data_IF_071259415523
#
_entry.id   IF_071259415523
#
_cell.length_a   1.000
_cell.length_b   1.000
_cell.length_c   1.000
_cell.angle_alpha   90.00
_cell.angle_beta   90.00
_cell.angle_gamma   90.00
#
_symmetry.space_group_name_H-M   'P 1'
#
loop_
_entity.id
_entity.type
_entity.pdbx_description
1 polymer ?
#
# COMPACT_ATOMS: atom_id res chain seq x y z
N UNK A 1 6.23 4.65 -38.00
CA UNK A 1 5.91 3.05 -38.47
C UNK A 1 6.34 2.66 -37.17
N UNK A 2 7.13 2.56 -36.20
CA UNK A 2 7.06 1.68 -35.16
C UNK A 2 5.65 1.37 -34.74
N UNK A 3 4.76 2.67 -34.21
CA UNK A 3 3.71 2.28 -33.86
C UNK A 3 2.58 1.64 -34.26
N UNK A 4 2.54 1.11 -35.75
CA UNK A 4 1.57 0.70 -36.53
C UNK A 4 2.09 -0.96 -36.25
N UNK A 5 3.05 -1.11 -36.50
CA UNK A 5 4.15 -2.28 -36.01
C UNK A 5 3.39 -2.88 -34.52
N UNK A 6 3.88 -1.74 -34.02
CA UNK A 6 3.05 -2.27 -32.32
C UNK A 6 1.52 -2.33 -32.07
N UNK A 7 0.72 -1.42 -32.74
CA UNK A 7 -0.27 -1.94 -33.06
C UNK A 7 -0.66 -3.43 -33.62
N UNK A 8 -0.24 -3.96 -34.43
CA UNK A 8 -0.07 -5.34 -35.15
C UNK A 8 -0.36 -6.22 -34.67
N UNK A 9 1.37 -5.87 -34.22
CA UNK A 9 2.00 -7.04 -32.98
C UNK A 9 0.84 -7.60 -31.68
N UNK A 10 0.57 -6.29 -30.77
CA UNK A 10 -0.29 -6.35 -29.56
C UNK A 10 -1.96 -7.28 -30.65
N UNK A 11 -2.25 -6.64 -31.85
CA UNK A 11 -3.65 -7.41 -32.16
C UNK A 11 -2.89 -9.30 -32.61
N UNK A 12 -1.99 -9.47 -33.18
CA UNK A 12 -1.39 -10.42 -33.16
C UNK A 12 -1.61 -11.84 -32.22
N UNK A 13 -1.11 -10.65 -31.29
CA UNK A 13 -0.69 -11.98 -29.52
C UNK A 13 -2.09 -12.10 -29.52
N UNK A 14 -3.29 -11.53 -29.20
CA UNK A 14 -4.07 -11.59 -28.70
C UNK A 14 -4.86 -12.43 -29.83
N UNK A 15 -4.71 -12.96 -30.98
CA UNK A 15 -5.43 -13.53 -31.49
C UNK A 15 -4.64 -14.93 -31.69
N UNK A 16 -3.92 -15.32 -31.29
CA UNK A 16 -3.02 -15.81 -31.22
C UNK A 16 -2.76 -16.73 -30.41
N UNK A 17 -2.57 -16.11 -28.60
CA UNK A 17 -2.72 -16.85 -27.78
C UNK A 17 -3.90 -16.49 -27.13
N UNK A 18 -5.22 -17.15 -27.21
CA UNK A 18 -6.12 -16.57 -26.68
C UNK A 18 -6.28 -17.66 -25.68
N UNK A 19 -5.66 -18.29 -24.49
CA UNK A 19 -5.76 -18.94 -23.37
C UNK A 19 -5.08 -18.18 -22.16
N UNK A 20 -4.40 -16.93 -22.54
CA UNK A 20 -3.39 -16.19 -21.74
C UNK A 20 -4.45 -14.59 -21.28
N UNK A 21 -4.02 -14.75 -20.00
CA UNK A 21 -4.78 -13.43 -19.42
C UNK A 21 -4.62 -11.86 -20.25
N UNK A 22 -4.77 -11.63 -20.90
CA UNK A 22 -4.71 -10.04 -21.87
C UNK A 22 -5.35 -9.30 -20.57
N UNK A 23 -4.55 -8.24 -20.27
CA UNK A 23 -4.91 -6.98 -19.85
C UNK A 23 -4.20 -5.82 -20.99
N UNK A 24 -5.11 -4.90 -20.90
CA UNK A 24 -4.75 -3.34 -21.89
C UNK A 24 -3.66 -2.72 -21.17
N UNK A 25 -2.05 -2.24 -22.15
CA UNK A 25 -1.42 -0.97 -21.46
C UNK A 25 -2.31 0.17 -20.25
N UNK A 26 -2.33 0.68 -19.61
CA UNK A 26 -1.92 1.01 -18.77
C UNK A 26 -2.05 2.66 -19.51
N UNK A 27 -3.30 3.29 -19.61
CA UNK A 27 -4.01 4.67 -20.44
C UNK A 27 -4.08 5.64 -19.77
N UNK A 28 -4.22 5.91 -18.53
CA UNK A 28 -4.51 6.98 -17.39
C UNK A 28 -6.06 6.99 -17.56
N UNK A 29 -6.75 5.94 -17.65
CA UNK A 29 -7.92 5.55 -17.65
C UNK A 29 -8.12 4.70 -16.38
N UNK A 30 -9.42 4.57 -16.10
CA UNK A 30 -9.66 3.42 -14.43
C UNK A 30 -9.59 2.12 -14.92
N UNK A 31 -8.56 1.45 -13.75
CA UNK A 31 -8.48 0.22 -13.76
C UNK A 31 -8.71 -0.68 -12.22
N UNK A 32 -8.69 -1.77 -12.55
CA UNK A 32 -8.97 -2.37 -11.02
C UNK A 32 -8.01 -3.48 -11.64
N UNK A 33 -6.89 -3.87 -9.81
CA UNK A 33 -5.47 -4.76 -9.97
C UNK A 33 -6.41 -5.36 -8.39
N UNK A 34 -6.12 -6.61 -8.15
CA UNK A 34 -6.38 -7.32 -7.00
C UNK A 34 -5.18 -8.14 -6.81
N UNK A 35 -4.97 -8.46 -5.57
CA UNK A 35 -3.77 -9.66 -4.78
C UNK A 35 -4.08 -9.51 -3.48
N UNK A 36 -3.08 -9.74 -2.46
CA UNK A 36 -3.23 -9.76 -1.18
C UNK A 36 -2.06 -9.60 0.07
N UNK A 37 -2.40 -9.12 0.83
CA UNK A 37 -1.16 -8.17 1.92
C UNK A 37 -0.26 -9.30 1.66
N UNK A 38 1.07 -9.40 1.53
CA UNK A 38 2.26 -10.27 1.47
C UNK A 38 3.54 -9.22 1.32
N UNK A 39 4.47 -9.72 1.80
CA UNK A 39 5.82 -9.42 2.10
C UNK A 39 6.85 -9.79 0.75
N UNK A 40 8.18 -9.50 0.77
CA UNK A 40 9.11 -10.22 -0.49
C UNK A 40 10.24 -11.05 0.08
N UNK A 41 10.88 -11.39 -0.47
CA UNK A 41 12.64 -12.19 -0.17
C UNK A 41 13.30 -12.17 -0.78
N UNK A 42 14.09 -10.44 -1.00
CA UNK A 42 14.52 -9.94 -2.07
C UNK A 42 15.78 -10.29 -2.64
N UNK A 43 16.75 -11.01 -1.26
CA UNK A 43 17.80 -11.89 -1.68
C UNK A 43 17.74 -12.99 -0.66
N UNK A 44 18.87 -13.85 -0.92
CA UNK A 44 18.84 -15.25 0.12
C UNK A 44 19.53 -14.37 1.37
N UNK A 45 18.35 -15.48 2.15
CA UNK A 45 18.50 -15.12 3.49
C UNK A 45 17.75 -13.68 4.26
N UNK A 46 16.92 -13.28 3.69
CA UNK A 46 16.31 -11.88 3.73
C UNK A 46 14.52 -12.17 3.45
N UNK A 47 13.74 -11.78 4.64
CA UNK A 47 12.73 -12.03 4.43
C UNK A 47 12.10 -10.45 4.95
N UNK A 48 11.46 -9.66 3.83
CA UNK A 48 10.78 -8.45 4.54
C UNK A 48 9.14 -8.87 4.80
N UNK A 49 8.98 -8.63 5.87
CA UNK A 49 7.29 -9.00 6.34
C UNK A 49 6.50 -7.77 5.46
N UNK A 50 5.30 -8.34 5.35
CA UNK A 50 4.08 -7.27 4.80
C UNK A 50 3.85 -6.01 5.44
N UNK A 51 4.08 -5.70 6.53
CA UNK A 51 3.68 -4.55 7.50
C UNK A 51 4.47 -4.24 8.58
N UNK A 52 4.70 -2.63 8.40
CA UNK A 52 5.77 -1.98 9.08
C UNK A 52 5.26 -0.95 10.67
N UNK A 53 5.40 -0.28 11.44
CA UNK A 53 4.93 -0.01 12.38
C UNK A 53 5.52 1.07 13.07
N UNK A 54 5.08 1.84 13.59
CA UNK A 54 5.81 3.40 14.35
C UNK A 54 6.99 3.00 15.05
N UNK A 55 7.09 1.94 15.45
CA UNK A 55 8.57 1.50 16.02
C UNK A 55 9.63 1.67 14.96
N UNK A 56 9.04 1.44 13.50
CA UNK A 56 10.37 0.94 12.45
C UNK A 56 10.41 2.83 12.14
N UNK A 57 9.82 3.78 12.45
CA UNK A 57 10.06 4.85 12.17
C UNK A 57 11.11 5.56 13.25
N UNK A 58 10.86 5.38 14.83
CA UNK A 58 11.74 5.89 15.86
C UNK A 58 13.02 4.95 15.62
N UNK A 59 13.36 3.55 15.21
CA UNK A 59 14.12 3.02 14.57
C UNK A 59 15.15 3.94 13.81
N UNK A 60 14.21 4.56 13.14
CA UNK A 60 15.26 5.48 11.60
C UNK A 60 15.22 6.53 12.63
N UNK A 61 14.96 7.37 13.28
CA UNK A 61 14.98 8.99 13.98
C UNK A 61 16.42 8.20 14.58
N UNK A 62 16.81 7.43 15.33
CA UNK A 62 17.43 6.86 16.49
C UNK A 62 18.39 7.09 15.81
N UNK A 63 18.84 6.96 14.57
CA UNK A 63 20.00 6.40 13.95
C UNK A 63 20.80 8.48 13.59
N UNK A 64 20.12 9.13 13.93
CA UNK A 64 20.33 10.61 13.83
C UNK A 64 20.42 11.21 12.32
N UNK A 65 20.05 10.50 12.04
CA UNK A 65 20.31 11.13 10.16
C UNK A 65 19.10 12.11 9.73
N UNK A 66 19.78 13.20 9.58
CA UNK A 66 18.73 14.24 9.26
C UNK A 66 17.17 14.06 8.36
N UNK A 67 17.81 13.05 7.38
CA UNK A 67 16.37 12.68 6.42
C UNK A 67 15.24 11.90 7.45
N UNK A 68 15.78 11.33 8.52
CA UNK A 68 14.48 10.99 9.19
C UNK A 68 14.47 11.29 10.19
N UNK A 69 14.44 12.95 10.33
CA UNK A 69 13.85 13.37 11.62
C UNK A 69 12.14 13.58 11.66
N UNK A 70 11.81 13.90 13.04
CA UNK A 70 10.50 13.50 13.16
C UNK A 70 10.06 14.75 14.00
N UNK A 71 8.94 15.05 14.13
CA UNK A 71 7.99 15.93 15.04
C UNK A 71 7.96 15.26 16.52
N UNK A 72 8.60 16.09 17.32
CA UNK A 72 8.65 16.13 19.24
C UNK A 72 7.09 15.47 18.99
N UNK A 73 6.12 15.43 19.30
CA UNK A 73 4.88 15.17 19.38
C UNK A 73 4.70 13.60 18.76
N UNK A 74 5.27 13.70 17.88
CA UNK A 74 5.05 11.87 17.37
C UNK A 74 5.88 11.23 18.05
N UNK A 75 6.94 11.56 18.38
CA UNK A 75 7.80 11.08 19.79
C UNK A 75 7.40 10.96 20.90
N UNK A 76 6.37 11.87 21.49
CA UNK A 76 5.94 11.99 22.50
C UNK A 76 4.81 10.70 22.44
N UNK A 77 3.61 11.12 21.42
CA UNK A 77 2.88 10.08 21.47
C UNK A 77 3.58 8.09 21.60
N UNK A 78 4.23 7.82 21.17
CA UNK A 78 5.22 6.65 20.52
C UNK A 78 5.89 6.30 22.19
N UNK A 79 6.53 7.36 22.95
CA UNK A 79 6.76 7.13 24.46
C UNK A 79 5.47 6.81 25.13
N UNK A 80 4.73 7.30 24.89
CA UNK A 80 3.42 7.57 25.93
C UNK A 80 2.37 6.08 25.16
N UNK A 81 2.46 5.73 24.30
CA UNK A 81 1.37 4.49 23.56
C UNK A 81 0.30 4.86 23.52
N UNK A 82 -0.12 6.59 23.05
CA UNK A 82 -0.93 6.78 22.99
C UNK A 82 -1.50 7.13 21.58
N UNK A 83 -2.09 6.26 21.33
CA UNK A 83 -2.93 5.73 19.72
C UNK A 83 -4.22 5.36 19.45
N UNK A 84 -4.89 6.30 20.87
CA UNK A 84 -6.27 5.52 20.90
C UNK A 84 -6.80 4.08 20.22
N UNK A 85 -7.31 4.08 19.38
CA UNK A 85 -8.48 2.52 18.89
C UNK A 85 -7.48 2.02 17.77
N UNK A 86 -6.13 3.08 17.47
CA UNK A 86 -5.81 2.86 16.17
C UNK A 86 -4.69 1.50 15.96
N UNK A 87 -4.32 1.19 17.18
CA UNK A 87 -3.32 0.51 17.32
C UNK A 87 -3.14 -0.72 17.74
N UNK A 88 -2.86 -1.86 17.41
CA UNK A 88 -3.21 -3.68 17.48
C UNK A 88 -2.16 -4.16 18.10
N UNK A 89 -2.47 -4.63 19.51
CA UNK A 89 -1.93 -5.09 20.78
C UNK A 89 -0.83 -3.42 21.67
N UNK A 90 -1.26 -2.55 20.88
CA UNK A 90 -0.29 -1.19 21.70
C UNK A 90 1.00 -1.48 20.46
N UNK A 91 0.76 -1.52 19.11
CA UNK A 91 1.32 -1.70 18.29
C UNK A 91 0.97 -1.18 16.87
N UNK A 92 1.47 0.38 16.84
CA UNK A 92 0.27 1.40 15.62
C UNK A 92 1.27 0.53 14.55
N UNK A 93 0.80 0.09 13.40
CA UNK A 93 0.46 0.24 12.05
C UNK A 93 0.96 1.42 11.12
N UNK A 94 2.09 1.18 10.53
CA UNK A 94 2.19 2.43 9.57
C UNK A 94 2.07 2.48 8.11
N UNK A 95 2.64 1.18 7.52
CA UNK A 95 2.71 1.01 6.09
C UNK A 95 2.49 -0.28 5.97
N UNK A 96 1.76 -1.26 4.99
CA UNK A 96 1.57 -2.29 4.47
C UNK A 96 1.76 -2.77 3.13
N UNK A 97 2.29 -3.77 2.66
CA UNK A 97 2.44 -4.76 1.18
C UNK A 97 1.94 -5.28 0.74
N UNK A 98 1.39 -5.36 -0.69
CA UNK A 98 0.58 -5.89 -1.30
C UNK A 98 0.86 -6.63 -2.77
N UNK A 99 0.57 -7.48 -3.52
CA UNK A 99 0.70 -7.93 -4.58
C UNK A 99 0.17 -7.73 -5.88
N UNK A 100 -0.15 -6.62 -5.45
CA UNK A 100 -1.47 -5.33 -6.63
C UNK A 100 -0.35 -5.02 -7.77
N UNK A 101 -0.60 -5.21 -8.91
CA UNK A 101 0.15 -4.77 -10.17
C UNK A 101 -0.40 -3.13 -10.23
N UNK A 102 0.62 -1.98 -9.68
CA UNK A 102 0.78 -0.46 -10.10
C UNK A 102 1.28 -0.13 -10.65
N UNK A 103 1.38 0.94 -10.81
CA UNK A 103 2.47 2.12 -11.71
C UNK A 103 2.58 3.65 -11.31
N UNK A 104 3.40 4.44 -12.23
CA UNK A 104 2.65 5.65 -12.09
C UNK A 104 1.14 6.09 -12.39
N UNK A 105 0.71 6.73 -11.90
CA UNK A 105 -0.70 7.20 -11.92
C UNK A 105 -1.95 6.26 -10.50
N UNK A 106 -0.99 5.34 -9.91
CA UNK A 106 -1.99 4.86 -8.72
C UNK A 106 -1.82 5.39 -7.52
N UNK A 107 -1.10 6.39 -7.44
CA UNK A 107 -0.60 7.34 -5.91
C UNK A 107 -1.97 7.77 -5.62
N UNK A 108 -2.45 7.42 -4.68
CA UNK A 108 -3.67 7.95 -3.88
C UNK A 108 -4.63 6.72 -3.83
N UNK A 109 -4.54 6.11 -4.93
CA UNK A 109 -5.55 4.89 -5.42
C UNK A 109 -5.85 3.77 -4.00
N UNK A 110 -7.20 3.75 -3.56
CA UNK A 110 -7.96 3.05 -2.59
C UNK A 110 -7.47 1.36 -2.82
N UNK A 111 -6.88 1.07 -1.48
CA UNK A 111 -7.04 -0.54 -0.83
C UNK A 111 -8.08 -0.75 -0.36
N UNK A 112 -8.97 -1.74 -1.02
CA UNK A 112 -10.63 -2.24 -0.28
C UNK A 112 -10.39 -3.56 0.27
N UNK A 113 -10.70 -3.88 1.13
CA UNK A 113 -10.65 -5.37 1.47
C UNK A 113 -11.71 -6.33 0.91
N UNK A 114 -12.35 -7.46 1.41
CA UNK A 114 -13.14 -8.88 0.60
C UNK A 114 -14.40 -7.73 0.27
N UNK A 115 -14.84 -7.03 1.61
CA UNK A 115 -16.09 -6.60 1.94
C UNK A 115 -16.20 -5.18 1.32
N UNK A 116 -15.45 -4.82 0.44
CA UNK A 116 -15.17 -3.19 0.03
C UNK A 116 -15.06 -2.14 0.82
N UNK A 117 -14.64 -2.39 2.26
CA UNK A 117 -13.83 -1.41 2.98
C UNK A 117 -12.51 -0.69 2.74
N UNK A 118 -12.53 0.81 2.99
CA UNK A 118 -11.00 1.04 2.63
C UNK A 118 -10.06 0.40 3.69
N UNK A 119 -8.66 -0.11 3.50
CA UNK A 119 -7.19 -1.05 4.49
C UNK A 119 -6.51 0.40 4.30
N UNK A 120 -6.31 0.89 2.93
CA UNK A 120 -4.82 1.80 2.94
C UNK A 120 -4.97 2.52 1.86
N UNK A 121 -3.79 3.24 1.32
CA UNK A 121 -3.78 4.02 0.30
C UNK A 121 -2.83 3.47 -0.32
N UNK A 122 -2.61 3.47 -1.56
CA UNK A 122 -1.08 3.28 -2.40
C UNK A 122 -0.46 4.59 -2.89
N UNK A 123 0.87 4.76 -2.41
CA UNK A 123 1.48 5.75 -2.38
C UNK A 123 3.26 5.29 -3.00
N UNK A 124 3.41 4.01 -3.56
CA UNK A 124 4.53 3.83 -4.11
C UNK A 124 4.73 2.14 -4.79
N UNK A 125 5.83 1.88 -5.09
CA UNK A 125 6.43 0.17 -5.64
C UNK A 125 7.94 -0.21 -4.60
N UNK A 126 7.54 -1.20 -4.51
CA UNK A 126 9.28 -1.61 -3.84
C UNK A 126 10.11 -1.36 -5.07
N UNK A 127 11.29 -1.47 -4.62
CA UNK A 127 12.70 -1.76 -5.72
C UNK A 127 12.36 -2.34 -6.57
N UNK A 128 12.58 -3.91 -5.89
CA UNK A 128 12.37 -4.86 -6.55
C UNK A 128 11.59 -4.72 -7.96
N UNK A 129 10.14 -4.08 -7.60
CA UNK A 129 8.95 -3.81 -8.74
C UNK A 129 8.97 -2.65 -9.66
N UNK A 130 10.29 -1.81 -9.84
CA UNK A 130 10.28 -0.91 -10.60
C UNK A 130 10.61 -1.60 -12.44
N UNK A 131 10.75 -2.67 -12.19
CA UNK A 131 10.15 -3.37 -13.82
C UNK A 131 8.90 -3.56 -14.30
N UNK A 132 7.97 -3.43 -13.66
CA UNK A 132 6.81 -3.68 -13.50
C UNK A 132 6.26 -3.20 -14.74
N UNK A 133 6.68 -2.43 -15.24
CA UNK A 133 5.97 -1.58 -16.48
C UNK A 133 6.77 -1.88 -17.69
N UNK A 134 7.67 -3.28 -17.28
CA UNK A 134 7.74 -4.14 -18.78
C UNK A 134 7.72 -5.80 -18.72
N UNK A 135 8.10 -5.67 -17.19
CA UNK A 135 7.34 -7.18 -17.03
C UNK A 135 7.22 -6.96 -15.50
N UNK A 136 5.62 -7.86 -15.23
CA UNK A 136 5.29 -8.01 -13.75
C UNK A 136 5.75 -9.39 -13.87
N UNK A 137 6.34 -9.42 -12.28
CA UNK A 137 6.40 -10.67 -11.55
C UNK A 137 5.83 -11.06 -10.15
N UNK A 138 5.03 -11.85 -10.18
CA UNK A 138 4.58 -11.47 -8.85
C UNK A 138 5.08 -12.24 -7.55
N UNK A 139 6.34 -12.76 -7.86
CA UNK A 139 6.82 -13.14 -6.54
C UNK A 139 7.84 -12.07 -6.51
N UNK A 140 7.95 -11.12 -6.76
CA UNK A 140 9.28 -9.78 -5.99
C UNK A 140 8.29 -8.61 -6.71
N UNK A 141 7.02 -8.47 -7.27
CA UNK A 141 6.66 -6.80 -7.52
C UNK A 141 5.66 -7.03 -5.68
N UNK A 142 5.60 -5.62 -5.54
CA UNK A 142 5.22 -5.40 -4.50
C UNK A 142 4.57 -3.56 -4.02
N UNK A 143 3.24 -3.52 -3.99
CA UNK A 143 2.93 -2.27 -4.29
C UNK A 143 2.95 -1.37 -3.30
N UNK A 144 3.01 -0.34 -2.53
CA UNK A 144 3.22 0.12 -0.70
C UNK A 144 2.19 1.15 -0.85
N UNK A 145 1.55 0.95 0.19
CA UNK A 145 0.41 1.27 1.24
C UNK A 145 0.62 1.88 2.39
N UNK A 146 -0.01 3.13 2.79
CA UNK A 146 -0.10 3.50 4.11
C UNK A 146 -1.51 3.15 4.59
N UNK A 147 -1.27 2.38 5.69
CA UNK A 147 -2.45 1.50 6.60
C UNK A 147 -3.01 2.87 6.87
N UNK A 148 -5.02 2.52 7.15
CA UNK A 148 -5.95 3.45 6.92
C UNK A 148 -6.01 3.67 8.64
N UNK A 149 -5.54 2.85 9.35
CA UNK A 149 -5.20 3.39 10.69
C UNK A 149 -4.38 4.62 11.03
N UNK A 150 -3.32 4.26 10.53
CA UNK A 150 -2.38 5.23 10.86
C UNK A 150 -2.67 6.93 10.28
N UNK A 151 -3.03 6.49 8.98
CA UNK A 151 -4.29 8.22 8.48
C UNK A 151 -4.95 8.36 9.96
N UNK A 152 -5.73 7.81 10.27
CA UNK A 152 -7.13 8.09 11.04
C UNK A 152 -6.25 8.44 12.19
N UNK A 153 -4.64 7.58 12.71
CA UNK A 153 -4.65 8.39 14.09
C UNK A 153 -3.95 9.71 13.86
N UNK A 154 -3.15 10.02 12.80
CA UNK A 154 -2.66 11.05 12.20
C UNK A 154 -3.51 12.65 12.27
N UNK A 155 -4.99 11.51 11.57
CA UNK A 155 -5.86 12.69 11.78
C UNK A 155 -6.19 13.16 13.27
N UNK A 156 -6.63 12.13 13.73
CA UNK A 156 -7.88 12.12 15.36
C UNK A 156 -6.68 12.35 16.17
N UNK A 157 -5.78 11.56 16.75
CA UNK A 157 -4.92 11.91 17.80
C UNK A 157 -3.39 13.10 17.87
N UNK A 158 -2.70 12.45 16.44
CA UNK A 158 -1.91 13.91 16.07
C UNK A 158 -1.85 14.89 15.81
N UNK A 159 -3.40 15.06 14.99
CA UNK A 159 -3.35 16.75 14.78
C UNK A 159 -4.76 17.21 15.42
N UNK A 160 -5.66 16.22 16.05
CA UNK A 160 -6.84 16.70 17.25
C UNK A 160 -7.65 16.86 16.09
N UNK A 161 -8.54 16.37 14.66
CA UNK A 161 -8.66 16.72 13.91
C UNK A 161 -9.69 15.69 13.82
N UNK A 162 -10.30 15.02 15.09
CA UNK A 162 -11.66 14.34 15.20
C UNK A 162 -12.94 14.25 14.42
N UNK A 163 -13.10 15.81 14.14
CA UNK A 163 -14.50 15.78 13.71
C UNK A 163 -14.27 15.40 11.55
N UNK A 164 -13.25 15.17 11.41
CA UNK A 164 -12.77 14.58 10.04
C UNK A 164 -13.36 13.55 10.08
N UNK A 165 -12.95 12.36 11.40
CA UNK A 165 -13.21 11.22 11.34
C UNK A 165 -14.69 10.55 11.92
N UNK A 166 -15.51 11.55 12.42
CA UNK A 166 -16.45 12.06 12.86
C UNK A 166 -17.59 11.88 11.61
N UNK A 167 -17.08 12.49 10.45
CA UNK A 167 -17.74 12.43 8.83
C UNK A 167 -17.82 11.07 8.65
N UNK A 168 -16.73 10.46 8.74
CA UNK A 168 -16.57 8.81 8.13
C UNK A 168 -17.27 8.07 8.72
N UNK A 169 -17.50 6.44 8.09
CA UNK A 169 -18.31 5.68 8.74
C UNK A 169 -16.93 4.43 8.39
N UNK A 170 -16.92 4.40 10.38
CA UNK A 170 -15.66 3.62 10.35
C UNK A 170 -16.55 2.11 10.92
N UNK A 171 -15.80 0.94 10.47
CA UNK A 171 -16.29 -0.20 10.54
C UNK A 171 -15.14 -1.16 10.81
N UNK A 172 -15.60 -2.09 12.06
CA UNK A 172 -14.80 -2.96 12.55
C UNK A 172 -15.42 -4.76 12.40
N UNK A 173 -14.31 -5.03 12.55
CA UNK A 173 -14.30 -6.43 12.59
C UNK A 173 -15.46 -7.45 13.20
N UNK A 174 -16.08 -6.49 14.64
CA UNK A 174 -16.50 -7.17 14.96
C UNK A 174 -18.43 -6.99 14.95
N UNK A 175 -18.22 -5.76 14.11
CA UNK A 175 -19.33 -5.29 13.21
C UNK A 175 -19.90 -6.61 11.73
N UNK A 176 -19.05 -7.07 11.45
CA UNK A 176 -18.97 -8.22 10.25
C UNK A 176 -19.32 -9.54 10.63
N UNK A 177 -18.96 -9.74 11.88
CA UNK A 177 -19.32 -10.90 12.20
C UNK A 177 -20.62 -11.37 12.78
N UNK A 178 -21.75 -10.23 12.94
CA UNK A 178 -22.96 -10.12 13.26
C UNK A 178 -23.76 -9.99 11.85
N UNK A 179 -23.38 -10.31 10.92
CA UNK A 179 -23.92 -10.45 9.29
C UNK A 179 -23.52 -11.42 9.03
#
# INVERSE_FOLDING_TARGET
KVNLLMRDYARLQKQLFHENDFWPDANSTLRLSFGKAEGSNPRDGMTYTFRTTLDGIIQKNNTGNKDFAIPDRLRELWEAKDYGPYADDGVLPVCFLGSNHTTGGNSGSPAIDANGNLVGLNFDRTWESTMSDIMFDPSICRNIMVDIRYVLFIVDIYAGAGHLVDEMTLVRESDMTNR
#
